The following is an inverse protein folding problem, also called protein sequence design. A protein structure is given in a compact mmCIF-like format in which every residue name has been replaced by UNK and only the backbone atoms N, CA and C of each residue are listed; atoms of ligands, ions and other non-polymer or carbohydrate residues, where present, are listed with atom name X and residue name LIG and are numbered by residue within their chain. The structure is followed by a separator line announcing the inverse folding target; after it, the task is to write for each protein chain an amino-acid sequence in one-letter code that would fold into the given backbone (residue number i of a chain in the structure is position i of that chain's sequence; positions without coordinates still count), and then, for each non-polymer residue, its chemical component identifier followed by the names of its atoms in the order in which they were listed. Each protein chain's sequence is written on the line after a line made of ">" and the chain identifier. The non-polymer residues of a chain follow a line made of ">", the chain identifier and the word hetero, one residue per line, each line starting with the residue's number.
data_IF_820518618870
#
_entry.id   IF_820518618870
#
_cell.length_a   1.000
_cell.length_b   1.000
_cell.length_c   1.000
_cell.angle_alpha   90.00
_cell.angle_beta   90.00
_cell.angle_gamma   90.00
#
_symmetry.space_group_name_H-M   'P 1'
#
loop_
_entity.id
_entity.type
_entity.pdbx_description
1 polymer ?
#
# COMPACT_ATOMS: atom_id res chain seq x y z
N UNK A 1 -4.30 -2.91 -3.03
CA UNK A 1 -5.39 -2.12 -4.31
C UNK A 1 -6.94 -2.03 -3.75
N UNK A 2 -7.23 -1.43 -4.31
CA UNK A 2 -8.93 -1.86 -3.39
C UNK A 2 -9.56 -3.15 -3.20
N UNK A 3 -9.27 -3.78 -4.20
CA UNK A 3 -9.98 -4.86 -4.36
C UNK A 3 -8.89 -6.20 -3.45
N UNK A 4 -8.15 -5.52 -2.44
CA UNK A 4 -7.50 -6.81 -1.70
C UNK A 4 -6.34 -7.50 -2.23
N UNK A 5 -5.93 -7.31 -3.72
CA UNK A 5 -5.31 -8.16 -4.66
C UNK A 5 -4.21 -8.60 -4.11
N UNK A 6 -3.17 -7.92 -3.36
CA UNK A 6 -1.94 -7.92 -2.80
C UNK A 6 -2.24 -8.48 -1.48
N UNK A 7 -1.27 -9.37 -0.51
CA UNK A 7 -1.16 -9.58 0.87
C UNK A 7 0.04 -9.26 1.55
N UNK A 8 0.92 -8.36 0.68
CA UNK A 8 2.16 -7.71 1.20
C UNK A 8 2.43 -6.28 0.69
N UNK A 9 2.99 -5.52 1.49
CA UNK A 9 3.30 -4.15 1.16
C UNK A 9 4.37 -4.32 0.03
N UNK A 10 5.32 -4.96 -0.13
CA UNK A 10 6.91 -4.88 -1.13
C UNK A 10 6.08 -5.55 -2.39
N UNK A 11 4.85 -6.16 -2.64
CA UNK A 11 3.88 -6.67 -4.12
C UNK A 11 3.27 -5.05 -4.28
N UNK A 12 2.99 -4.35 -3.44
CA UNK A 12 2.00 -2.97 -3.65
C UNK A 12 3.00 -2.32 -4.39
N UNK A 13 4.74 -2.43 -3.43
CA UNK A 13 5.60 -1.13 -4.09
C UNK A 13 6.16 -1.57 -5.50
N UNK A 14 6.16 -3.01 -5.96
CA UNK A 14 6.50 -3.83 -6.86
C UNK A 14 5.75 -2.96 -8.30
N UNK A 15 4.35 -3.23 -7.70
CA UNK A 15 3.10 -2.75 -8.85
C UNK A 15 3.33 -1.26 -9.15
N UNK A 16 4.43 -0.49 -8.16
CA UNK A 16 4.23 0.59 -8.65
C UNK A 16 5.50 1.15 -9.33
N UNK A 17 6.46 0.71 -9.17
CA UNK A 17 8.17 0.42 -9.83
C UNK A 17 7.63 0.14 -11.03
N UNK A 18 6.64 -0.93 -11.09
CA UNK A 18 6.26 -1.37 -12.89
C UNK A 18 6.01 -0.50 -13.85
N UNK A 19 5.18 0.38 -13.36
CA UNK A 19 4.76 2.00 -13.61
C UNK A 19 3.08 1.36 -13.72
N UNK A 20 2.79 0.23 -12.37
CA UNK A 20 1.38 0.39 -12.46
C UNK A 20 0.71 -0.92 -13.14
N UNK A 21 -0.76 -0.78 -13.19
CA UNK A 21 -1.30 -1.18 -14.05
C UNK A 21 -1.32 -0.51 -15.28
N UNK A 22 -1.11 -1.71 -16.52
CA UNK A 22 -0.99 -1.13 -17.96
C UNK A 22 -2.79 -1.16 -18.55
N UNK A 23 -3.37 0.11 -18.86
CA UNK A 23 -4.62 0.13 -19.30
C UNK A 23 -4.69 0.75 -20.71
N UNK A 24 -5.58 0.89 -21.02
CA UNK A 24 -5.84 1.93 -22.55
C UNK A 24 -6.15 3.21 -21.50
N UNK A 25 -6.16 3.64 -20.74
CA UNK A 25 -6.51 5.13 -20.22
C UNK A 25 -5.09 5.53 -19.32
N UNK A 26 -3.82 4.87 -19.27
CA UNK A 26 -2.87 5.01 -18.89
C UNK A 26 -2.10 6.50 -19.45
N UNK A 27 -2.22 7.47 -18.49
CA UNK A 27 -0.75 8.80 -18.98
C UNK A 27 0.42 8.01 -19.51
N UNK A 28 0.56 8.56 -20.48
CA UNK A 28 1.99 8.41 -21.83
C UNK A 28 3.23 8.81 -20.65
N UNK A 29 3.20 9.40 -19.53
CA UNK A 29 4.08 10.14 -19.08
C UNK A 29 4.46 9.22 -17.69
N UNK A 30 3.89 8.07 -17.67
CA UNK A 30 4.34 7.17 -16.57
C UNK A 30 4.80 5.79 -16.70
N UNK A 31 5.80 5.53 -16.47
CA UNK A 31 7.13 5.00 -16.66
C UNK A 31 7.57 3.93 -16.00
N UNK A 32 8.12 2.56 -16.18
CA UNK A 32 8.85 1.79 -15.27
C UNK A 32 9.60 2.56 -14.77
N UNK A 33 9.90 2.56 -13.42
CA UNK A 33 11.00 3.26 -12.47
C UNK A 33 11.97 2.26 -12.10
N UNK A 34 13.44 2.34 -12.18
CA UNK A 34 14.22 1.10 -11.42
C UNK A 34 14.55 1.66 -9.97
N UNK A 35 14.81 1.04 -9.63
CA UNK A 35 14.95 1.25 -7.99
C UNK A 35 15.61 -0.04 -7.41
N UNK A 36 16.70 -0.06 -6.55
CA UNK A 36 17.72 -1.20 -6.11
C UNK A 36 16.34 -1.40 -5.02
N UNK A 37 17.14 -3.04 -4.58
CA UNK A 37 16.62 -4.10 -3.62
C UNK A 37 16.73 -2.90 -2.25
N UNK A 38 18.13 -2.19 -2.16
CA UNK A 38 18.01 -1.46 -1.01
C UNK A 38 17.14 -0.24 -0.66
N UNK A 39 16.71 0.94 -1.57
CA UNK A 39 15.97 1.76 -2.12
C UNK A 39 14.52 1.15 -1.63
N UNK A 40 14.38 -0.29 -2.35
CA UNK A 40 13.16 -0.88 -1.98
C UNK A 40 12.74 -0.82 -0.86
N UNK A 41 13.67 -1.41 0.05
CA UNK A 41 13.28 -1.66 1.71
C UNK A 41 13.07 -0.50 1.92
N UNK A 42 14.18 0.46 1.86
CA UNK A 42 13.73 1.88 2.72
C UNK A 42 12.75 2.31 2.80
N UNK A 43 12.09 2.02 1.31
CA UNK A 43 10.62 2.58 0.76
C UNK A 43 9.98 1.61 1.70
N UNK A 44 9.48 0.10 2.17
CA UNK A 44 8.91 -0.34 2.73
C UNK A 44 9.15 -0.09 3.98
N UNK A 45 10.24 0.32 4.75
CA UNK A 45 10.30 0.49 5.90
C UNK A 45 9.96 2.37 6.18
N UNK A 46 10.01 3.04 5.41
CA UNK A 46 9.31 4.25 5.82
C UNK A 46 7.88 4.52 5.68
N UNK A 47 7.08 3.40 5.21
CA UNK A 47 5.78 3.16 5.09
C UNK A 47 4.58 1.93 6.36
N UNK A 48 6.39 1.68 6.46
CA UNK A 48 5.87 0.67 7.99
C UNK A 48 6.07 1.85 8.92
N UNK A 49 6.22 2.91 8.92
CA UNK A 49 6.97 3.92 9.90
C UNK A 49 5.65 4.76 10.15
N UNK A 50 4.99 4.97 9.39
CA UNK A 50 3.22 5.47 9.02
C UNK A 50 2.06 5.12 9.43
N UNK A 51 2.58 3.92 10.17
CA UNK A 51 1.49 3.04 11.30
C UNK A 51 1.13 3.73 12.33
N UNK A 52 -0.14 4.42 12.86
CA UNK A 52 -0.03 4.94 14.06
C UNK A 52 -0.66 4.01 15.52
N UNK A 53 -0.81 4.45 16.24
CA UNK A 53 -1.17 3.83 17.69
C UNK A 53 -2.52 3.16 17.18
N UNK A 54 -2.63 1.79 18.10
CA UNK A 54 -3.72 1.30 17.85
C UNK A 54 -4.49 2.31 18.91
N UNK A 55 -5.47 2.26 18.57
CA UNK A 55 -7.14 3.10 19.30
C UNK A 55 -7.63 1.80 20.27
N UNK A 56 -7.66 1.57 21.47
CA UNK A 56 -8.62 0.61 22.60
C UNK A 56 -10.28 1.39 22.14
N UNK A 57 -11.22 0.27 21.21
CA UNK A 57 -12.45 1.13 21.38
C UNK A 57 -12.98 0.30 22.73
N UNK A 58 -13.42 1.40 23.29
CA UNK A 58 -14.79 0.14 24.60
C UNK A 58 -15.95 -0.30 23.44
N UNK A 59 -16.63 -0.99 23.81
CA UNK A 59 -17.56 -1.30 23.85
C UNK A 59 -18.98 -0.88 23.91
N UNK A 60 -19.62 -0.38 23.31
CA UNK A 60 -20.86 0.61 23.29
C UNK A 60 -21.84 -0.41 24.62
N UNK A 61 -22.36 -0.05 25.24
CA UNK A 61 -23.32 -0.66 25.97
C UNK A 61 -24.81 -0.56 25.16
N UNK A 62 -25.20 -1.58 24.61
CA UNK A 62 -26.24 -2.31 23.64
C UNK A 62 -27.62 -2.40 24.67
N UNK A 63 -28.72 -1.29 24.36
CA UNK A 63 -29.53 -1.74 25.11
C UNK A 63 -30.47 -3.09 24.97
N UNK A 64 -31.32 -3.43 26.19
CA UNK A 64 -31.47 -4.84 25.68
C UNK A 64 -33.53 -4.55 24.83
N UNK A 65 -33.76 -5.13 23.97
CA UNK A 65 -34.89 -4.71 23.36
C UNK A 65 -36.24 -5.09 24.41
#
# INVERSE_FOLDING_TARGET
>A
MHNGEFTNLEDVVNHFVNGGAKDSIQDPLLKESTITEEEKKDLVEFLKSLEGEFQLLEIPKIPKA
#
